data_IF_550539599332
#
_entry.id   IF_550539599332
#
_cell.length_a   1.000
_cell.length_b   1.000
_cell.length_c   1.000
_cell.angle_alpha   90.00
_cell.angle_beta   90.00
_cell.angle_gamma   90.00
#
_symmetry.space_group_name_H-M   'P 1'
#
loop_
_entity.id
_entity.type
_entity.pdbx_description
1 polymer ?
#
# COMPACT_ATOMS: atom_id res chain seq x y z
N UNK A 1 19.60 -4.89 5.77
CA UNK A 1 18.23 -5.01 5.69
C UNK A 1 17.50 -3.68 6.12
N UNK A 2 16.33 -2.96 5.95
CA UNK A 2 15.68 -2.12 6.27
C UNK A 2 14.98 -2.19 7.89
N UNK A 3 15.40 -1.05 8.61
CA UNK A 3 15.07 -1.48 9.79
C UNK A 3 13.78 -0.81 9.97
N UNK A 4 12.93 -1.56 9.99
CA UNK A 4 11.45 -1.23 9.92
C UNK A 4 10.75 -1.18 11.55
N UNK A 5 11.50 -0.71 12.37
CA UNK A 5 11.54 -0.77 13.96
C UNK A 5 11.80 0.87 14.10
N UNK A 6 12.75 1.44 13.44
CA UNK A 6 12.68 3.24 13.31
C UNK A 6 11.93 3.74 12.68
N UNK A 7 11.33 3.31 11.20
CA UNK A 7 10.08 3.49 10.49
C UNK A 7 8.67 3.07 11.00
N UNK A 8 8.54 2.19 11.62
CA UNK A 8 7.21 2.67 12.93
C UNK A 8 7.13 3.71 13.89
N UNK A 9 8.28 3.50 14.42
CA UNK A 9 8.36 4.65 15.78
C UNK A 9 7.97 5.96 15.03
N UNK A 10 9.08 6.46 13.43
CA UNK A 10 8.38 7.67 13.46
C UNK A 10 6.92 8.08 12.75
N UNK A 11 6.34 6.57 12.68
CA UNK A 11 5.10 6.32 11.77
C UNK A 11 4.11 7.21 12.88
N UNK A 12 3.95 6.47 14.15
CA UNK A 12 3.67 6.57 15.57
C UNK A 12 4.08 7.81 15.57
N UNK A 13 5.18 8.75 15.64
CA UNK A 13 5.07 9.70 16.07
C UNK A 13 4.81 11.09 15.53
N UNK A 14 4.52 11.03 14.06
CA UNK A 14 3.88 11.71 13.14
C UNK A 14 2.60 11.39 13.76
N UNK A 15 1.98 10.53 13.63
CA UNK A 15 0.46 10.21 14.17
C UNK A 15 -0.18 10.82 15.61
N UNK A 16 0.33 11.14 16.27
CA UNK A 16 0.49 11.75 17.25
C UNK A 16 0.48 13.48 17.16
N UNK A 17 0.99 14.10 16.49
CA UNK A 17 0.41 15.43 16.26
C UNK A 17 -0.91 15.27 15.29
N UNK A 18 -1.34 14.36 14.20
CA UNK A 18 -2.26 14.12 14.10
C UNK A 18 -2.84 13.17 13.18
N UNK A 19 -3.83 12.58 13.76
CA UNK A 19 -4.11 10.83 12.88
C UNK A 19 -4.65 10.81 12.03
N UNK A 20 -5.65 11.52 12.02
CA UNK A 20 -6.25 12.04 10.80
C UNK A 20 -5.53 10.95 9.05
N UNK A 21 -6.69 10.59 8.85
CA UNK A 21 -5.75 9.48 7.57
C UNK A 21 -5.41 10.00 6.32
N UNK A 22 -5.69 11.21 5.94
CA UNK A 22 -4.86 11.63 5.07
C UNK A 22 -3.41 12.09 5.49
N UNK A 23 -2.91 12.80 6.28
CA UNK A 23 -1.58 13.11 6.75
C UNK A 23 -1.10 12.16 7.10
N UNK A 24 -1.33 10.52 7.51
CA UNK A 24 -0.77 9.65 8.17
C UNK A 24 -0.65 8.88 6.87
N UNK A 25 -1.40 9.09 5.86
CA UNK A 25 -1.18 8.47 4.66
C UNK A 25 0.03 8.85 3.75
N UNK A 26 0.00 9.71 3.68
CA UNK A 26 0.92 10.68 2.99
C UNK A 26 2.53 11.15 3.58
N UNK A 27 1.88 10.46 5.07
CA UNK A 27 3.31 10.48 5.32
C UNK A 27 4.44 9.04 5.51
N UNK A 28 3.41 7.82 5.99
CA UNK A 28 3.71 6.48 5.28
C UNK A 28 4.16 6.17 4.15
N UNK A 29 3.82 6.55 2.88
CA UNK A 29 4.03 7.35 1.71
C UNK A 29 5.28 7.40 1.79
N UNK A 30 5.49 8.58 2.11
CA UNK A 30 6.91 9.14 1.77
C UNK A 30 8.17 8.15 2.92
N UNK A 31 7.67 7.72 4.27
CA UNK A 31 8.77 7.02 4.67
C UNK A 31 9.02 5.63 3.81
N UNK A 32 7.95 5.13 3.53
CA UNK A 32 8.60 3.75 2.93
C UNK A 32 9.18 4.24 1.84
N UNK A 33 8.82 4.98 0.90
CA UNK A 33 9.53 5.54 -0.68
C UNK A 33 11.25 6.02 0.22
N UNK A 34 11.19 6.60 1.72
CA UNK A 34 12.78 7.24 1.83
C UNK A 34 13.91 5.95 2.44
N UNK A 35 12.64 5.09 3.13
CA UNK A 35 13.18 3.68 4.27
C UNK A 35 13.93 2.60 2.69
N UNK A 36 12.95 2.37 1.93
CA UNK A 36 12.63 0.80 1.22
C UNK A 36 14.08 1.15 0.07
N UNK A 37 14.84 0.29 -0.17
CA UNK A 37 15.56 0.37 -1.18
C UNK A 37 14.74 -0.34 -2.71
N UNK A 38 15.28 0.39 -3.74
CA UNK A 38 14.40 -0.53 -4.93
C UNK A 38 13.19 -0.29 -4.71
N UNK A 39 12.45 0.50 -4.54
CA UNK A 39 11.14 0.14 -5.20
C UNK A 39 10.83 1.95 -5.79
N UNK A 40 9.84 1.86 -6.53
CA UNK A 40 9.48 2.65 -7.71
C UNK A 40 8.50 3.65 -7.26
N UNK A 41 7.48 2.79 -6.30
CA UNK A 41 6.19 3.83 -5.86
C UNK A 41 5.60 2.36 -4.59
N UNK A 42 5.36 4.04 -4.09
CA UNK A 42 3.88 3.49 -2.67
C UNK A 42 3.53 4.42 -2.68
N UNK A 43 1.96 3.76 -1.99
CA UNK A 43 0.44 4.59 -1.69
C UNK A 43 -0.34 3.91 -1.59
N UNK A 44 -1.27 4.29 -1.32
CA UNK A 44 -2.62 3.70 -0.80
C UNK A 44 -3.69 3.89 -2.06
N UNK A 45 -4.17 2.97 -2.29
CA UNK A 45 -6.10 3.19 -2.83
C UNK A 45 -6.71 2.92 -2.22
N UNK A 46 -7.74 3.90 -1.89
CA UNK A 46 -9.22 3.79 -1.12
C UNK A 46 -10.14 2.88 -2.02
N UNK A 47 -10.84 2.00 -0.75
CA UNK A 47 -11.70 1.45 -1.41
C UNK A 47 -13.56 1.65 -1.45
N UNK A 48 -13.89 2.38 -2.52
CA UNK A 48 -15.02 2.60 -3.07
C UNK A 48 -16.09 1.33 -3.37
N UNK A 49 -17.13 1.76 -3.49
CA UNK A 49 -18.41 0.77 -4.07
C UNK A 49 -17.90 -0.31 -4.60
N UNK A 50 -17.76 -0.05 -6.15
CA UNK A 50 -17.32 -1.08 -7.01
C UNK A 50 -15.58 -0.72 -7.59
N UNK A 51 -15.14 -0.04 -7.16
CA UNK A 51 -13.61 0.26 -7.35
C UNK A 51 -12.53 0.89 -6.35
N UNK A 52 -11.49 0.86 -6.85
CA UNK A 52 -10.90 2.10 -5.92
C UNK A 52 -10.09 3.05 -6.27
N UNK A 53 -10.18 4.33 -5.54
CA UNK A 53 -9.63 5.30 -5.91
C UNK A 53 -8.38 5.75 -5.40
N UNK A 54 -7.24 6.28 -6.66
CA UNK A 54 -5.96 6.50 -5.87
C UNK A 54 -6.22 7.52 -4.58
N UNK A 55 -4.98 7.09 -3.65
CA UNK A 55 -5.27 8.02 -2.54
C UNK A 55 -3.73 8.88 -2.50
N UNK A 56 -3.37 9.05 -1.39
CA UNK A 56 -1.73 9.47 -1.06
C UNK A 56 -0.65 8.79 -1.49
N UNK A 57 0.68 8.98 -2.34
CA UNK A 57 1.09 8.46 -2.84
C UNK A 57 2.58 9.01 -3.06
N UNK A 58 4.12 7.82 -3.40
CA UNK A 58 5.28 8.72 -3.54
C UNK A 58 5.35 8.32 -4.79
N UNK A 59 5.82 8.46 -5.82
CA UNK A 59 6.44 7.88 -7.24
C UNK A 59 5.68 9.17 -8.46
N UNK A 60 5.73 7.78 -9.85
CA UNK A 60 5.08 8.83 -10.82
C UNK A 60 3.51 8.62 -10.87
N UNK A 61 3.07 9.38 -11.78
CA UNK A 61 1.56 9.50 -11.88
C UNK A 61 0.71 8.02 -12.22
N UNK A 62 -0.10 7.87 -11.78
CA UNK A 62 -0.84 6.18 -11.39
C UNK A 62 -2.48 6.73 -11.88
N UNK A 63 -2.70 5.21 -12.12
CA UNK A 63 -4.43 4.79 -12.50
C UNK A 63 -5.07 5.54 -11.08
N UNK A 64 -5.82 6.41 -11.28
CA UNK A 64 -7.31 7.12 -10.80
C UNK A 64 -8.37 6.09 -10.45
N UNK A 65 -8.74 5.64 -11.21
CA UNK A 65 -9.54 4.22 -10.67
C UNK A 65 -9.20 3.19 -11.16
N UNK A 66 -9.32 1.95 -9.87
CA UNK A 66 -8.70 0.18 -10.64
C UNK A 66 -10.29 -0.23 -10.22
N UNK A 67 -11.30 -1.08 -10.90
CA UNK A 67 -12.15 -1.80 -10.92
C UNK A 67 -11.77 -2.91 -10.15
N UNK A 68 -12.49 -3.25 -8.86
CA UNK A 68 -12.55 -4.33 -7.68
C UNK A 68 -12.58 -5.38 -8.57
N UNK A 69 -11.57 -6.49 -8.19
CA UNK A 69 -11.08 -7.44 -8.47
C UNK A 69 -10.31 -7.54 -9.89
N UNK A 70 -9.59 -6.69 -10.35
CA UNK A 70 -8.45 -6.22 -11.73
C UNK A 70 -7.07 -6.19 -11.22
N UNK A 71 -5.99 -6.71 -11.72
CA UNK A 71 -5.23 -5.98 -11.48
C UNK A 71 -4.86 -6.50 -10.16
N UNK A 72 -3.16 -6.22 -9.57
CA UNK A 72 -3.19 -7.04 -8.70
C UNK A 72 -3.70 -6.30 -7.16
N UNK A 73 -3.96 -4.95 -7.33
CA UNK A 73 -5.19 -3.83 -5.74
C UNK A 73 -6.02 -4.64 -6.19
N UNK A 74 -6.77 -4.24 -7.02
CA UNK A 74 -8.13 -4.67 -7.09
C UNK A 74 -8.46 -6.36 -6.83
N UNK A 75 -7.42 -7.01 -7.21
CA UNK A 75 -7.85 -8.73 -5.95
C UNK A 75 -7.33 -8.83 -4.78
N UNK A 76 -6.29 -7.90 -4.57
CA UNK A 76 -6.21 -8.15 -3.34
C UNK A 76 -7.32 -7.76 -2.30
N UNK A 77 -7.95 -6.17 -2.44
CA UNK A 77 -9.12 -5.74 -2.35
C UNK A 77 -10.36 -6.81 -2.60
N UNK A 78 -10.31 -7.17 -3.93
CA UNK A 78 -11.96 -8.43 -3.93
C UNK A 78 -11.27 -9.06 -3.24
N UNK A 79 -10.07 -10.26 -2.32
CA UNK A 79 -10.37 -10.94 -1.94
C UNK A 79 -9.44 -11.12 -0.20
N UNK A 80 -9.45 -9.80 0.21
CA UNK A 80 -9.27 -9.21 0.73
C UNK A 80 -8.01 -10.50 1.97
N UNK A 81 -6.68 -10.36 0.61
CA UNK A 81 -5.66 -11.29 1.03
C UNK A 81 -4.23 -10.38 0.33
N UNK A 82 -3.05 -10.70 0.86
CA UNK A 82 -2.06 -9.36 0.65
C UNK A 82 -1.73 -10.13 -0.45
N UNK A 83 -1.03 -9.74 -1.89
CA UNK A 83 -1.19 -10.37 -2.91
C UNK A 83 0.49 -9.60 -3.11
N UNK A 84 1.53 -10.86 -3.39
CA UNK A 84 2.95 -10.25 -3.55
C UNK A 84 3.44 -11.63 -5.11
N UNK A 85 3.69 -10.50 -5.45
CA UNK A 85 3.99 -10.71 -7.03
C UNK A 85 5.31 -10.84 -7.47
N UNK A 86 5.87 -11.38 -8.27
CA UNK A 86 7.28 -11.64 -8.46
C UNK A 86 7.46 -11.23 -10.05
N UNK A 87 6.50 -10.74 -10.40
CA UNK A 87 6.54 -10.95 -12.29
C UNK A 87 5.19 -10.13 -12.34
N UNK A 88 4.92 -8.96 -12.52
CA UNK A 88 3.67 -8.14 -12.55
C UNK A 88 3.32 -8.50 -14.10
N UNK A 89 4.09 -9.09 -15.33
CA UNK A 89 3.74 -9.29 -16.37
C UNK A 89 3.01 -10.94 -16.25
N UNK A 90 3.49 -11.66 -15.28
CA UNK A 90 2.67 -13.03 -15.29
C UNK A 90 1.54 -13.27 -14.26
N UNK A 91 1.03 -11.84 -13.99
CA UNK A 91 0.15 -11.39 -12.82
C UNK A 91 -1.13 -11.40 -14.32
N UNK A 92 -2.96 -12.52 -14.11
CA UNK A 92 -3.47 -12.10 -14.77
C UNK A 92 -3.83 -10.92 -14.59
N UNK A 93 -4.73 -10.23 -15.57
CA UNK A 93 -5.50 -8.85 -15.79
C UNK A 93 -4.36 -8.09 -15.40
N UNK A 94 -3.14 -8.05 -15.06
CA UNK A 94 -2.10 -6.92 -14.46
C UNK A 94 -2.88 -5.63 -15.51
N UNK A 95 -3.59 -4.32 -14.68
CA UNK A 95 -3.07 -3.66 -15.14
C UNK A 95 -1.81 -2.40 -15.01
N UNK A 96 -1.49 -1.77 -16.28
CA UNK A 96 0.16 -1.19 -16.04
C UNK A 96 0.10 0.09 -15.95
N UNK A 97 -0.27 0.66 -14.91
CA UNK A 97 -0.13 2.07 -14.42
C UNK A 97 1.19 2.35 -14.52
N UNK A 98 2.21 1.69 -14.60
CA UNK A 98 3.77 2.21 -14.57
C UNK A 98 4.39 1.00 -14.76
N UNK A 99 4.97 1.10 -16.18
CA UNK A 99 5.63 0.01 -17.42
C UNK A 99 7.24 0.00 -16.51
N UNK A 100 7.31 0.61 -15.55
CA UNK A 100 8.90 0.79 -15.13
C UNK A 100 8.61 -0.44 -13.58
N UNK A 101 7.69 -1.41 -13.57
CA UNK A 101 7.08 -1.80 -12.69
C UNK A 101 7.29 -3.18 -12.66
N UNK A 102 8.04 -3.85 -11.77
CA UNK A 102 8.12 -5.56 -12.75
C UNK A 102 7.52 -7.11 -11.41
N UNK A 103 7.83 -5.85 -10.05
CA UNK A 103 7.17 -7.11 -8.79
C UNK A 103 6.34 -5.76 -8.17
N UNK A 104 6.15 -6.51 -6.92
CA UNK A 104 4.67 -5.48 -6.39
C UNK A 104 4.51 -6.09 -4.87
N UNK A 105 4.02 -5.53 -4.02
CA UNK A 105 3.37 -6.22 -2.78
C UNK A 105 1.94 -5.43 -2.81
N UNK A 106 1.12 -6.36 -2.84
CA UNK A 106 -0.60 -5.32 -2.04
C UNK A 106 -0.61 -5.85 -0.99
N UNK A 107 -1.32 -4.67 0.05
CA UNK A 107 -1.90 -5.34 1.09
C UNK A 107 -3.30 -5.01 1.50
N UNK A 108 -3.96 -5.11 2.16
CA UNK A 108 -5.31 -4.86 2.57
C UNK A 108 -5.01 -3.60 4.12
N UNK A 109 -5.87 -2.79 4.07
CA UNK A 109 -6.10 -2.31 5.48
C UNK A 109 -7.78 -2.09 5.79
N UNK A 110 -7.55 -2.62 7.01
CA UNK A 110 -8.93 -2.39 7.94
C UNK A 110 -9.25 -1.26 8.66
N UNK A 111 -10.74 -1.23 9.09
CA UNK A 111 -11.07 -0.37 9.88
C UNK A 111 -11.90 -1.44 10.83
N UNK A 112 -11.16 -1.74 11.79
CA UNK A 112 -12.59 -3.26 12.30
C UNK A 112 -12.45 -4.39 11.52
N UNK A 113 -13.82 -4.47 11.39
CA UNK A 113 -13.94 -5.71 10.07
C UNK A 113 -14.34 -4.88 8.69
N UNK A 114 -13.67 -4.17 8.22
CA UNK A 114 -13.90 -3.71 6.62
C UNK A 114 -12.64 -3.03 6.62
N UNK A 115 -12.45 -3.86 5.31
CA UNK A 115 -11.53 -3.29 4.14
C UNK A 115 -11.61 -1.81 3.99
N UNK A 116 -10.63 -0.66 4.06
CA UNK A 116 -10.98 0.66 3.94
C UNK A 116 -10.36 1.04 2.97
N UNK A 117 -8.58 0.42 2.43
CA UNK A 117 -8.11 0.87 1.52
C UNK A 117 -7.11 -0.16 1.25
N UNK A 118 -5.84 -0.28 0.08
CA UNK A 118 -5.16 -1.18 0.35
C UNK A 118 -3.31 -0.62 0.08
N UNK A 119 -2.21 -1.04 0.86
CA UNK A 119 -1.15 -0.60 0.53
C UNK A 119 -0.19 -0.94 -0.81
N UNK A 120 -0.17 -0.29 -1.31
CA UNK A 120 0.73 -0.41 -3.05
C UNK A 120 2.17 -0.25 -2.84
N UNK A 121 3.25 -1.21 -3.29
CA UNK A 121 4.06 -0.87 -3.35
C UNK A 121 4.85 -1.73 -4.65
N UNK A 122 5.65 -0.68 -5.29
CA UNK A 122 5.76 -1.73 -6.39
C UNK A 122 7.31 -1.09 -6.60
N UNK A 123 8.07 -2.20 -7.15
CA UNK A 123 9.55 -2.44 -7.98
C UNK A 123 9.77 -2.28 -9.09
N UNK A 124 11.34 -2.03 -9.49
CA UNK A 124 11.82 -1.89 -11.33
C UNK A 124 12.46 -3.41 -10.89
N UNK A 125 12.73 -4.10 -10.49
CA UNK A 125 12.89 -5.18 -10.43
C UNK A 125 12.29 -6.47 -9.91
N UNK A 126 12.75 -7.39 -10.54
CA UNK A 126 11.57 -8.84 -10.37
C UNK A 126 12.14 -9.32 -8.67
N UNK A 127 11.50 -9.94 -8.02
CA UNK A 127 11.75 -10.59 -6.94
C UNK A 127 12.00 -9.91 -6.24
N UNK A 128 11.13 -8.72 -5.79
CA UNK A 128 11.86 -7.58 -5.08
C UNK A 128 11.36 -7.77 -3.46
N UNK A 129 9.97 -8.38 -3.37
CA UNK A 129 9.43 -8.71 -1.93
C UNK A 129 9.62 -10.16 -1.57
N UNK A 130 9.83 -10.37 -0.63
CA UNK A 130 10.65 -11.99 0.22
C UNK A 130 9.82 -11.88 0.89
N UNK A 131 9.21 -13.17 1.75
CA UNK A 131 8.28 -13.17 2.41
C UNK A 131 9.04 -12.99 3.68
N UNK A 132 9.96 -12.29 4.05
CA UNK A 132 10.28 -11.32 5.56
C UNK A 132 9.68 -9.96 4.99
N UNK A 133 9.71 -9.70 3.94
CA UNK A 133 9.83 -8.16 3.65
C UNK A 133 7.89 -8.13 3.47
N UNK A 134 7.53 -9.21 3.40
CA UNK A 134 6.06 -9.33 3.36
C UNK A 134 5.47 -9.59 5.01
N UNK A 135 6.12 -9.84 5.80
CA UNK A 135 5.87 -9.90 7.38
C UNK A 135 6.16 -8.54 7.99
N UNK A 136 7.50 -7.74 7.53
CA UNK A 136 7.60 -6.84 7.78
C UNK A 136 6.45 -5.45 7.48
N UNK A 137 6.03 -5.84 6.73
CA UNK A 137 5.47 -4.46 5.95
C UNK A 137 3.77 -5.00 6.13
N UNK A 138 3.37 -6.14 6.86
CA UNK A 138 2.13 -6.54 7.14
C UNK A 138 2.04 -6.06 8.58
N UNK A 139 3.31 -5.90 9.14
CA UNK A 139 3.64 -5.20 10.81
C UNK A 139 3.26 -3.89 10.60
N UNK A 140 4.02 -3.33 9.43
CA UNK A 140 3.86 -1.49 9.23
C UNK A 140 2.25 -1.14 9.25
N UNK A 141 1.42 -2.41 8.59
CA UNK A 141 0.06 -2.33 8.15
C UNK A 141 -0.82 -1.99 9.42
N UNK A 142 -0.14 -3.34 10.67
CA UNK A 142 -1.10 -3.20 12.11
C UNK A 142 -0.95 -1.83 12.18
N UNK A 143 0.56 -1.33 12.26
CA UNK A 143 0.88 0.35 13.26
C UNK A 143 -0.60 0.67 12.08
N UNK A 144 -0.60 0.97 11.19
CA UNK A 144 -1.65 2.12 10.20
C UNK A 144 -2.77 2.16 10.99
N UNK A 145 -3.24 0.78 10.80
CA UNK A 145 -4.31 0.17 11.40
C UNK A 145 -4.98 0.85 12.79
N UNK A 146 -3.89 0.60 13.56
CA UNK A 146 -3.84 0.94 15.35
C UNK A 146 -3.86 2.66 15.21
N UNK A 147 -3.05 3.41 14.42
CA UNK A 147 -2.98 4.50 15.02
C UNK A 147 -3.97 5.90 14.30
N UNK A 148 -4.34 5.11 12.92
CA UNK A 148 -5.11 5.97 12.30
C UNK A 148 -6.56 6.11 12.48
N UNK A 149 -6.54 7.71 12.77
CA UNK A 149 -8.16 7.70 12.57
C UNK A 149 -9.14 7.71 11.11
N UNK A 150 -9.88 6.39 11.01
CA UNK A 150 -10.39 6.33 9.47
C UNK A 150 -11.69 7.28 9.40
N UNK A 151 -12.15 7.60 10.42
CA UNK A 151 -13.61 8.50 10.91
C UNK A 151 -13.73 9.40 9.14
N UNK A 152 -12.73 10.34 8.90
CA UNK A 152 -12.89 10.80 7.25
C UNK A 152 -13.55 10.31 6.66
N UNK A 153 -13.21 8.98 6.58
CA UNK A 153 -12.75 7.94 5.36
C UNK A 153 -14.10 7.56 5.23
N UNK A 154 -15.57 8.34 5.76
CA UNK A 154 -16.69 7.89 5.41
C UNK A 154 -17.36 7.62 4.05
N UNK A 155 -17.06 6.10 3.74
CA UNK A 155 -17.20 5.40 2.36
C UNK A 155 -18.65 5.22 2.42
#
# INVERSE_FOLDING_TARGET
MTDMTLMNQQLRALAEADAAWLPVFANASALLMDHLPSINWAGFYLIQKDHLLLGPFQGKVACIHIPMGKGVCGTAAAEDKTQRIDNVHLFPGHIACDSSSNSEIVIPIHNGDHIVTVLDIDSPIYNRFTQTDQDNLEAFVATLEEITDFSPLAL
#
